data_IF_971743965596
#
_entry.id   IF_971743965596
#
_cell.length_a   1.000
_cell.length_b   1.000
_cell.length_c   1.000
_cell.angle_alpha   90.00
_cell.angle_beta   90.00
_cell.angle_gamma   90.00
#
_symmetry.space_group_name_H-M   'P 1'
#
loop_
_entity.id
_entity.type
_entity.pdbx_description
1 polymer ?
#
# COMPACT_ATOMS: atom_id res chain seq x y z
N UNK A 1 -14.40 -73.40 20.42
CA UNK A 1 -15.13 -72.27 19.80
C UNK A 1 -14.72 -70.90 20.81
N UNK A 2 -13.86 -70.24 19.63
CA UNK A 2 -13.21 -68.60 20.21
C UNK A 2 -13.70 -67.88 19.60
N UNK A 3 -14.49 -67.44 20.31
CA UNK A 3 -15.42 -65.75 20.14
C UNK A 3 -14.10 -64.80 19.78
N UNK A 4 -14.32 -63.67 19.14
CA UNK A 4 -12.84 -62.79 18.20
C UNK A 4 -14.08 -61.92 18.71
N UNK A 5 -13.44 -60.93 19.49
CA UNK A 5 -13.96 -59.37 20.09
C UNK A 5 -13.63 -58.42 18.85
N UNK A 6 -14.61 -57.57 18.16
CA UNK A 6 -14.07 -56.62 17.29
C UNK A 6 -14.04 -55.79 18.16
N UNK A 7 -13.28 -54.87 18.79
CA UNK A 7 -13.27 -53.13 19.23
C UNK A 7 -13.13 -52.55 18.01
N UNK A 8 -14.06 -51.73 18.19
CA UNK A 8 -14.41 -50.90 17.39
C UNK A 8 -14.13 -49.33 17.63
N UNK A 9 -12.84 -48.78 17.11
CA UNK A 9 -12.30 -47.24 16.96
C UNK A 9 -13.33 -46.51 16.70
N UNK A 10 -13.83 -45.74 17.91
CA UNK A 10 -14.82 -44.72 17.28
C UNK A 10 -13.59 -43.47 17.32
N UNK A 11 -13.37 -42.87 16.22
CA UNK A 11 -12.58 -41.33 15.47
C UNK A 11 -13.50 -40.32 15.83
N UNK A 12 -13.67 -39.84 17.39
CA UNK A 12 -14.32 -38.91 17.17
C UNK A 12 -13.31 -37.68 16.73
N UNK A 13 -13.98 -37.28 15.76
CA UNK A 13 -12.95 -35.90 14.70
C UNK A 13 -13.91 -34.75 15.64
N UNK A 14 -13.25 -34.38 16.89
CA UNK A 14 -13.66 -32.78 16.76
C UNK A 14 -13.48 -31.40 16.10
N UNK A 15 -14.96 -31.03 15.19
CA UNK A 15 -14.80 -29.77 14.38
C UNK A 15 -14.48 -28.65 15.58
N UNK A 16 -12.73 -28.67 15.45
CA UNK A 16 -12.65 -26.87 16.35
C UNK A 16 -13.04 -26.34 15.48
N UNK A 17 -14.28 -25.48 15.51
CA UNK A 17 -14.96 -24.15 15.52
C UNK A 17 -13.70 -23.28 15.85
N UNK A 18 -12.96 -22.59 15.17
CA UNK A 18 -12.04 -20.92 15.46
C UNK A 18 -12.86 -20.56 15.93
N UNK A 19 -12.69 -19.52 17.32
CA UNK A 19 -13.95 -18.38 17.50
C UNK A 19 -14.13 -17.40 16.64
N UNK A 20 -14.78 -16.88 15.80
CA UNK A 20 -15.00 -15.88 15.55
C UNK A 20 -14.48 -14.36 15.76
N UNK A 21 -13.99 -13.56 15.25
CA UNK A 21 -13.22 -12.31 15.79
C UNK A 21 -14.49 -11.19 16.44
N UNK A 22 -13.70 -10.94 17.61
CA UNK A 22 -14.98 -10.18 18.67
C UNK A 22 -14.98 -8.89 18.04
N UNK A 23 -13.98 -8.24 17.19
CA UNK A 23 -13.90 -7.11 16.27
C UNK A 23 -15.55 -6.45 16.07
N UNK A 24 -15.51 -5.07 15.82
CA UNK A 24 -16.56 -4.41 15.49
C UNK A 24 -16.26 -3.01 13.93
N UNK A 25 -17.26 -2.91 13.58
CA UNK A 25 -17.54 -2.18 12.46
C UNK A 25 -18.50 -1.12 12.66
N UNK A 26 -17.94 0.21 12.17
CA UNK A 26 -19.04 1.39 12.61
C UNK A 26 -19.20 1.97 11.15
N UNK A 27 -19.98 2.83 11.40
CA UNK A 27 -20.39 3.66 9.24
C UNK A 27 -20.87 4.90 9.62
N UNK A 28 -20.21 5.82 8.89
CA UNK A 28 -20.69 7.59 8.81
C UNK A 28 -20.79 8.02 7.87
N UNK A 29 -21.80 8.80 7.73
CA UNK A 29 -21.35 10.05 6.29
C UNK A 29 -19.95 10.52 6.60
N UNK A 30 -19.59 10.58 4.98
CA UNK A 30 -17.94 11.49 5.65
C UNK A 30 -18.05 12.77 4.57
N UNK A 31 -19.10 12.98 3.87
CA UNK A 31 -19.31 14.29 3.26
C UNK A 31 -19.81 13.54 1.65
N UNK A 32 -19.78 14.86 0.78
CA UNK A 32 -19.92 14.23 -0.50
C UNK A 32 -18.86 14.99 -1.43
N UNK A 33 -18.51 14.69 -2.67
CA UNK A 33 -17.87 14.87 -4.09
C UNK A 33 -18.52 16.03 -4.73
N UNK A 34 -17.57 17.01 -5.10
CA UNK A 34 -18.55 18.20 -5.78
C UNK A 34 -19.72 17.89 -6.94
N UNK A 35 -19.73 16.62 -7.39
CA UNK A 35 -20.69 16.16 -7.99
C UNK A 35 -21.90 15.53 -7.56
N UNK A 36 -21.79 15.70 -6.14
CA UNK A 36 -22.90 15.12 -4.93
C UNK A 36 -22.87 13.69 -4.77
N UNK A 37 -21.95 12.99 -5.29
CA UNK A 37 -22.10 11.58 -4.81
C UNK A 37 -21.15 11.60 -3.46
N UNK A 38 -22.41 10.55 -2.60
CA UNK A 38 -22.32 10.45 -1.04
C UNK A 38 -20.54 9.61 -0.80
N UNK A 39 -19.70 10.16 0.21
CA UNK A 39 -18.67 9.05 0.69
C UNK A 39 -19.17 8.80 1.79
N UNK A 40 -18.65 7.93 2.35
CA UNK A 40 -18.70 7.00 3.43
C UNK A 40 -17.26 6.48 3.86
N UNK A 41 -17.29 6.65 5.58
CA UNK A 41 -15.98 6.42 6.20
C UNK A 41 -16.49 5.26 7.33
N UNK A 42 -15.51 3.96 7.44
CA UNK A 42 -15.86 2.79 7.71
C UNK A 42 -14.59 2.79 9.16
N UNK A 43 -15.52 2.44 10.09
CA UNK A 43 -14.54 2.27 11.34
C UNK A 43 -14.50 0.89 11.63
N UNK A 44 -12.94 0.64 11.51
CA UNK A 44 -12.92 -0.96 11.90
C UNK A 44 -12.22 -0.80 13.31
N UNK A 45 -12.69 -1.55 13.93
CA UNK A 45 -12.10 -1.96 15.53
C UNK A 45 -11.77 -3.42 15.86
N UNK A 46 -10.55 -4.26 15.56
CA UNK A 46 -9.87 -4.95 15.77
C UNK A 46 -9.89 -5.51 17.49
N UNK A 47 -10.08 -6.85 18.13
CA UNK A 47 -10.67 -7.47 19.33
C UNK A 47 -9.41 -6.87 20.17
N UNK A 48 -8.18 -6.16 19.91
CA UNK A 48 -7.21 -5.63 20.72
C UNK A 48 -7.06 -4.12 20.95
N UNK A 49 -8.03 -3.21 19.84
CA UNK A 49 -7.82 -2.11 20.62
C UNK A 49 -7.42 -1.04 19.52
N UNK A 50 -6.52 -1.85 18.34
CA UNK A 50 -6.17 -1.04 17.10
C UNK A 50 -7.61 -0.27 16.30
N UNK A 51 -7.68 0.60 15.71
CA UNK A 51 -8.57 1.24 15.13
C UNK A 51 -8.26 1.52 13.63
N UNK A 52 -8.90 1.35 12.66
CA UNK A 52 -8.77 1.51 10.99
C UNK A 52 -10.22 2.21 10.54
N UNK A 53 -9.94 3.45 9.66
CA UNK A 53 -10.95 4.65 9.18
C UNK A 53 -10.68 4.52 7.97
N UNK A 54 -11.71 3.86 7.14
CA UNK A 54 -11.54 3.77 5.60
C UNK A 54 -12.78 4.39 4.84
N UNK A 55 -12.50 5.35 4.26
CA UNK A 55 -13.35 5.82 3.37
C UNK A 55 -13.60 5.64 2.12
N UNK A 56 -14.88 5.72 1.39
CA UNK A 56 -15.34 5.03 -0.06
C UNK A 56 -14.22 5.75 -1.17
N UNK A 57 -14.53 7.09 -0.67
CA UNK A 57 -13.08 8.10 -1.72
C UNK A 57 -12.16 7.95 -1.73
N UNK A 58 -11.46 7.55 -2.97
CA UNK A 58 -9.88 6.85 -2.74
C UNK A 58 -10.42 5.57 -2.23
N UNK A 59 -10.83 5.03 -1.59
CA UNK A 59 -10.59 3.31 -0.29
C UNK A 59 -9.61 4.10 0.55
N UNK A 60 -9.28 5.42 0.57
CA UNK A 60 -8.28 5.92 1.52
C UNK A 60 -8.59 5.56 3.20
N UNK A 61 -7.50 5.08 3.52
CA UNK A 61 -7.18 5.08 4.93
C UNK A 61 -7.38 6.03 5.82
N UNK A 62 -8.06 6.96 6.29
CA UNK A 62 -8.09 8.34 7.00
C UNK A 62 -6.91 8.40 8.22
N UNK A 63 -7.58 6.90 9.30
CA UNK A 63 -6.52 6.81 10.47
C UNK A 63 -6.41 5.82 10.60
N UNK A 64 -5.43 5.42 10.84
CA UNK A 64 -5.20 3.89 11.44
C UNK A 64 -4.17 4.17 13.15
N UNK A 65 -4.60 3.66 13.83
CA UNK A 65 -4.11 3.17 15.63
C UNK A 65 -3.49 2.58 15.97
N UNK A 66 -2.90 2.61 16.20
CA UNK A 66 -2.04 1.26 16.72
C UNK A 66 -1.16 1.61 18.21
N UNK A 67 -1.17 0.46 19.51
CA UNK A 67 -0.25 0.88 20.80
C UNK A 67 1.07 1.23 20.58
N UNK A 68 1.48 2.14 20.92
CA UNK A 68 3.33 1.82 21.58
C UNK A 68 3.20 0.59 22.74
N UNK A 69 4.66 1.07 23.57
CA UNK A 69 5.07 -0.35 24.24
C UNK A 69 4.97 -0.22 25.96
N UNK A 70 4.00 0.43 25.88
CA UNK A 70 3.30 1.37 27.35
C UNK A 70 1.26 0.97 26.37
N UNK A 71 1.38 0.38 25.49
CA UNK A 71 -0.15 0.15 25.04
C UNK A 71 -1.32 1.66 24.65
N UNK A 72 -0.22 2.52 24.59
CA UNK A 72 -0.98 4.10 24.58
C UNK A 72 -0.71 3.92 23.05
N UNK A 73 -2.35 4.17 22.19
CA UNK A 73 -2.81 4.25 20.90
C UNK A 73 -2.38 5.73 20.69
N UNK A 74 -2.04 5.60 19.10
CA UNK A 74 -1.76 7.22 18.12
C UNK A 74 -1.83 7.04 17.10
N UNK A 75 -2.58 7.51 16.27
CA UNK A 75 -3.33 7.35 15.02
C UNK A 75 -1.04 7.65 13.94
N UNK A 76 -1.13 6.91 13.18
CA UNK A 76 0.26 6.40 12.50
C UNK A 76 0.21 6.84 11.30
N UNK A 77 -0.42 7.14 10.88
CA UNK A 77 -0.99 7.42 9.39
C UNK A 77 -1.12 9.41 9.01
N UNK A 78 -0.81 9.78 8.19
CA UNK A 78 -0.60 11.28 8.04
C UNK A 78 -2.13 11.25 6.68
N UNK A 79 -2.80 12.35 6.60
CA UNK A 79 -4.02 12.96 6.05
C UNK A 79 -4.63 13.90 6.41
N UNK A 80 -6.19 14.04 6.15
CA UNK A 80 -6.89 15.17 7.03
C UNK A 80 -8.44 14.63 7.73
N UNK A 81 -8.86 15.52 8.54
CA UNK A 81 -9.79 15.54 9.77
C UNK A 81 -11.13 15.13 8.60
N UNK A 82 -11.19 16.15 7.19
CA UNK A 82 -12.23 16.16 6.22
C UNK A 82 -11.92 15.50 4.85
N UNK A 83 -13.43 15.33 4.20
CA UNK A 83 -12.98 15.06 2.88
C UNK A 83 -12.60 15.91 2.10
N UNK A 84 -12.69 17.38 2.00
CA UNK A 84 -12.39 18.19 1.75
C UNK A 84 -10.62 18.61 1.28
N UNK A 85 -10.02 17.96 1.97
CA UNK A 85 -8.48 18.02 2.11
C UNK A 85 -8.27 17.31 1.09
N UNK A 86 -8.60 15.84 1.19
CA UNK A 86 -8.72 15.02 -0.18
C UNK A 86 -8.33 15.41 -1.35
N UNK A 87 -10.11 16.12 -1.46
CA UNK A 87 -10.28 16.78 -3.00
C UNK A 87 -9.29 17.48 -3.50
N UNK A 88 -9.53 19.03 -2.20
CA UNK A 88 -8.38 19.75 -3.13
C UNK A 88 -6.82 19.35 -3.04
N UNK A 89 -6.18 19.10 -2.51
CA UNK A 89 -4.95 18.80 -2.31
C UNK A 89 -4.42 17.42 -1.66
N UNK A 90 -3.96 16.75 -2.61
CA UNK A 90 -3.81 15.07 -2.04
C UNK A 90 -2.35 14.56 -2.35
N UNK A 91 -1.35 14.59 -1.97
CA UNK A 91 -0.23 13.24 -2.47
C UNK A 91 -0.75 12.07 -2.20
N UNK A 92 -1.58 11.47 -2.46
CA UNK A 92 -2.14 10.55 -2.16
C UNK A 92 -2.45 9.86 -0.90
N UNK A 93 -2.29 10.67 0.21
CA UNK A 93 -2.61 9.85 1.67
C UNK A 93 -3.37 9.01 1.49
N UNK A 94 -2.68 7.79 1.89
CA UNK A 94 -3.90 6.63 2.67
C UNK A 94 -4.91 5.99 1.42
N UNK A 95 -4.23 6.01 0.01
CA UNK A 95 -5.50 6.29 -0.86
C UNK A 95 -4.66 4.75 -1.55
N UNK A 96 -6.22 4.20 -2.12
CA UNK A 96 -5.66 3.08 -2.92
C UNK A 96 -5.23 3.35 -4.59
N UNK A 97 -3.78 2.85 -4.96
CA UNK A 97 -3.47 3.38 -6.16
C UNK A 97 -3.71 2.22 -6.96
N UNK A 98 -3.99 2.99 -8.35
CA UNK A 98 -4.54 2.43 -10.25
C UNK A 98 -4.71 3.13 -10.98
N UNK A 99 -4.81 2.86 -12.27
CA UNK A 99 -4.98 1.43 -12.49
C UNK A 99 -3.45 0.60 -12.68
N UNK A 100 -2.28 2.24 -12.34
CA UNK A 100 -0.53 1.32 -12.24
C UNK A 100 -0.46 2.62 -11.10
N UNK A 101 0.57 1.47 -9.74
CA UNK A 101 0.54 2.48 -9.42
C UNK A 101 2.52 2.62 -9.96
N UNK A 102 2.60 3.84 -9.28
CA UNK A 102 4.35 4.60 -9.37
C UNK A 102 4.37 4.87 -11.25
N UNK A 103 5.03 5.41 -12.04
CA UNK A 103 5.19 5.65 -12.84
C UNK A 103 5.06 4.93 -14.35
N UNK A 104 4.87 5.98 -14.89
CA UNK A 104 5.03 5.02 -17.25
C UNK A 104 5.34 6.31 -17.39
N UNK A 105 6.90 6.13 -18.24
CA UNK A 105 7.79 6.99 -18.46
C UNK A 105 6.83 7.93 -20.14
N UNK A 106 6.97 8.77 -20.25
CA UNK A 106 6.55 9.74 -21.26
C UNK A 106 4.61 9.24 -21.71
N UNK A 107 4.51 8.71 -20.55
CA UNK A 107 2.83 8.33 -20.22
C UNK A 107 2.62 7.29 -21.31
N UNK A 108 3.29 6.55 -22.14
CA UNK A 108 2.92 5.90 -23.51
C UNK A 108 3.43 4.34 -22.98
N UNK A 109 2.87 3.62 -23.52
CA UNK A 109 3.51 2.02 -23.45
C UNK A 109 2.65 1.91 -24.85
N UNK A 110 3.66 -0.08 -25.55
CA UNK A 110 2.79 -0.93 -26.36
C UNK A 110 2.12 -2.19 -25.79
N UNK A 111 1.18 -2.39 -25.75
CA UNK A 111 0.86 -3.92 -25.77
C UNK A 111 0.19 -4.49 -26.90
N UNK A 112 0.28 -5.43 -26.49
CA UNK A 112 0.10 -6.48 -27.86
C UNK A 112 0.41 -5.66 -29.48
N UNK A 113 1.24 -5.37 -29.44
CA UNK A 113 1.58 -4.48 -30.40
C UNK A 113 0.80 -3.13 -30.95
N UNK A 114 0.00 -2.64 -30.25
CA UNK A 114 -0.71 -1.09 -29.59
C UNK A 114 0.03 -0.45 -29.10
N UNK A 115 0.12 0.94 -29.36
CA UNK A 115 0.27 2.02 -28.52
C UNK A 115 -0.76 2.54 -28.06
N UNK A 116 -0.40 2.99 -27.08
CA UNK A 116 -1.47 3.72 -25.40
C UNK A 116 -1.02 4.95 -25.36
N UNK A 117 -1.34 5.84 -25.15
CA UNK A 117 -1.18 7.38 -24.81
C UNK A 117 -2.21 7.35 -23.29
N UNK A 118 -1.31 7.81 -22.32
CA UNK A 118 -1.96 7.75 -20.87
C UNK A 118 -2.21 9.49 -20.68
N UNK A 119 -3.06 10.02 -19.79
CA UNK A 119 -2.89 11.16 -19.12
C UNK A 119 -1.54 11.49 -18.61
N UNK A 120 -0.87 12.42 -18.64
CA UNK A 120 0.14 12.94 -18.29
C UNK A 120 -0.36 13.81 -16.58
N UNK A 121 0.58 13.31 -15.61
CA UNK A 121 -0.04 14.43 -14.41
C UNK A 121 1.41 15.07 -13.48
N UNK A 122 2.72 14.12 -14.02
CA UNK A 122 3.46 14.22 -13.24
C UNK A 122 5.25 14.42 -14.43
N UNK A 123 4.97 16.06 -14.82
CA UNK A 123 5.71 16.48 -15.78
C UNK A 123 5.20 15.61 -17.26
N UNK A 124 6.04 14.99 -18.19
CA UNK A 124 5.69 14.29 -19.25
C UNK A 124 5.19 12.60 -18.95
N UNK A 125 5.09 12.15 -17.64
CA UNK A 125 5.00 10.94 -17.44
C UNK A 125 3.45 10.94 -16.58
N UNK A 126 2.77 9.92 -16.57
CA UNK A 126 2.07 9.13 -16.16
C UNK A 126 2.81 8.53 -14.68
N UNK A 127 1.64 9.28 -13.84
CA UNK A 127 2.04 8.80 -12.23
C UNK A 127 0.60 8.06 -11.48
N UNK A 128 0.46 7.53 -10.81
CA UNK A 128 -0.51 6.72 -9.78
C UNK A 128 -1.75 6.51 -10.33
N UNK A 129 -1.78 6.05 -11.85
CA UNK A 129 -2.98 5.98 -12.51
C UNK A 129 -3.49 6.83 -13.49
N UNK A 130 -2.95 8.13 -13.27
CA UNK A 130 -3.18 9.94 -14.31
C UNK A 130 -3.48 10.81 -13.57
N UNK A 131 -4.45 11.72 -14.06
CA UNK A 131 -5.26 12.98 -13.47
C UNK A 131 -6.08 12.61 -12.41
N UNK A 132 -7.01 11.63 -12.77
CA UNK A 132 -8.20 10.95 -11.71
C UNK A 132 -8.05 9.40 -11.70
N UNK A 133 -7.22 9.26 -11.37
CA UNK A 133 -6.49 7.40 -10.68
C UNK A 133 -7.98 6.97 -9.60
N UNK A 134 -7.27 5.82 -8.73
CA UNK A 134 -8.31 5.11 -8.26
C UNK A 134 -8.26 6.17 -6.58
N UNK A 135 -7.50 6.75 -6.63
CA UNK A 135 -7.30 7.60 -5.64
C UNK A 135 -8.50 9.06 -5.65
N UNK A 136 -9.28 8.98 -6.34
CA UNK A 136 -10.23 10.24 -6.74
C UNK A 136 -11.42 9.87 -7.27
N UNK A 137 -11.53 8.24 -7.17
CA UNK A 137 -13.27 7.52 -7.62
C UNK A 137 -13.61 7.60 -6.31
N UNK A 138 -15.24 7.44 -6.19
CA UNK A 138 -15.82 6.76 -5.20
C UNK A 138 -16.05 5.74 -5.12
N UNK A 139 -15.48 4.11 -4.32
CA UNK A 139 -15.67 3.15 -4.44
C UNK A 139 -17.17 2.81 -3.84
N UNK A 140 -17.19 1.78 -4.67
CA UNK A 140 -18.50 1.02 -4.14
C UNK A 140 -18.32 -0.23 -2.42
N UNK A 141 -18.64 -0.02 -1.34
CA UNK A 141 -19.02 -0.24 -0.10
C UNK A 141 -19.83 -1.78 -0.53
N UNK A 142 -18.91 -2.84 -0.83
CA UNK A 142 -19.98 -3.96 -1.28
C UNK A 142 -20.60 -4.75 -0.21
N UNK A 143 -19.35 -4.71 1.12
CA UNK A 143 -19.24 -5.59 2.10
C UNK A 143 -18.86 -5.02 2.80
N UNK A 144 -19.40 -5.08 4.23
CA UNK A 144 -18.59 -5.14 5.59
C UNK A 144 -18.95 -6.28 6.36
N UNK A 145 -18.30 -7.07 7.17
CA UNK A 145 -18.32 -7.61 8.20
C UNK A 145 -17.37 -7.96 9.29
N UNK A 146 -17.51 -8.81 10.26
CA UNK A 146 -16.43 -9.23 10.87
C UNK A 146 -16.51 -11.06 10.23
N UNK A 147 -14.85 -11.02 10.16
CA UNK A 147 -14.73 -12.06 9.44
C UNK A 147 -14.09 -12.90 10.40
N UNK A 148 -13.25 -14.08 9.97
CA UNK A 148 -12.69 -15.10 11.07
C UNK A 148 -11.45 -14.63 11.56
N UNK A 149 -10.58 -13.31 10.83
CA UNK A 149 -9.27 -12.65 11.19
C UNK A 149 -9.76 -11.63 11.72
N UNK A 150 -10.75 -10.62 11.46
CA UNK A 150 -10.87 -9.47 11.92
C UNK A 150 -12.21 -9.07 11.21
N UNK A 151 -11.95 -7.60 11.53
CA UNK A 151 -13.50 -6.63 10.75
C UNK A 151 -12.83 -6.38 8.90
N UNK A 152 -13.44 -6.71 7.75
CA UNK A 152 -13.58 -6.58 7.00
C UNK A 152 -14.43 -5.45 6.24
N UNK A 153 -13.99 -5.01 5.18
CA UNK A 153 -13.93 -3.93 4.64
C UNK A 153 -14.15 -4.55 3.03
N UNK A 154 -15.07 -4.66 2.42
CA UNK A 154 -14.71 -4.64 0.64
C UNK A 154 -15.28 -3.69 -0.33
N UNK A 155 -14.47 -3.07 -0.73
CA UNK A 155 -14.42 -2.00 -1.88
C UNK A 155 -14.46 -2.24 -3.28
N UNK A 156 -15.32 -1.85 -4.12
CA UNK A 156 -15.58 -2.66 -5.58
C UNK A 156 -15.59 -1.33 -6.21
N UNK A 157 -14.49 -1.43 -7.63
CA UNK A 157 -14.79 -0.38 -8.51
C UNK A 157 -14.41 -0.67 -10.45
N UNK A 158 -15.39 -0.31 -11.04
CA UNK A 158 -14.94 -0.53 -12.62
C UNK A 158 -14.43 0.81 -13.09
N UNK A 159 -13.08 0.41 -13.56
CA UNK A 159 -12.59 1.23 -14.71
C UNK A 159 -13.03 0.93 -15.54
N UNK A 160 -13.59 1.63 -16.28
CA UNK A 160 -13.89 1.99 -17.67
C UNK A 160 -12.61 1.81 -18.87
N UNK A 161 -13.07 1.05 -19.94
CA UNK A 161 -12.67 1.17 -21.24
C UNK A 161 -12.27 2.61 -21.97
N UNK A 162 -10.99 2.93 -21.74
CA UNK A 162 -10.47 4.17 -21.91
C UNK A 162 -10.20 5.29 -20.93
N UNK A 163 -10.70 4.83 -19.44
CA UNK A 163 -10.31 5.88 -18.16
C UNK A 163 -8.51 5.81 -18.34
N UNK A 164 -8.38 7.21 -18.43
CA UNK A 164 -6.89 7.69 -18.06
C UNK A 164 -6.29 7.67 -19.44
N UNK A 165 -6.87 6.18 -20.20
CA UNK A 165 -5.95 6.16 -21.77
C UNK A 165 -5.96 4.89 -21.56
N UNK A 166 -6.09 4.26 -20.59
CA UNK A 166 -5.86 2.53 -20.46
C UNK A 166 -6.65 1.63 -21.01
N UNK A 167 -6.29 0.75 -22.07
CA UNK A 167 -7.76 -0.30 -22.49
C UNK A 167 -8.50 -1.00 -21.90
N UNK A 168 -9.73 -1.67 -22.15
CA UNK A 168 -10.90 -2.35 -21.56
C UNK A 168 -10.68 -2.16 -20.16
N UNK A 169 -12.14 -2.55 -19.62
CA UNK A 169 -12.67 -2.59 -18.95
C UNK A 169 -12.43 -3.39 -17.63
N UNK A 170 -11.53 -2.73 -16.58
CA UNK A 170 -10.99 -3.50 -15.34
C UNK A 170 -12.21 -3.60 -14.01
N UNK A 171 -12.83 -4.67 -13.59
CA UNK A 171 -13.10 -4.96 -12.07
C UNK A 171 -12.67 -5.41 -11.03
N UNK A 172 -12.25 -4.57 -10.05
CA UNK A 172 -11.40 -4.25 -9.44
C UNK A 172 -12.38 -4.46 -7.79
N UNK A 173 -11.74 -5.59 -7.01
CA UNK A 173 -12.53 -5.45 -5.87
C UNK A 173 -10.72 -5.50 -4.65
N UNK A 174 -11.27 -4.95 -3.50
CA UNK A 174 -10.22 -4.41 -2.67
C UNK A 174 -10.60 -4.45 -1.29
N UNK A 175 -9.83 -6.05 -0.39
CA UNK A 175 -10.58 -5.93 0.95
C UNK A 175 -9.59 -5.67 1.81
N UNK A 176 -9.96 -4.44 2.66
CA UNK A 176 -9.36 -4.14 4.30
C UNK A 176 -9.48 -5.18 5.13
N UNK A 177 -8.74 -5.96 6.05
CA UNK A 177 -8.88 -6.68 7.48
C UNK A 177 -8.12 -5.70 7.92
N UNK A 178 -8.58 -5.55 9.64
CA UNK A 178 -8.02 -5.03 10.72
C UNK A 178 -7.83 -6.19 11.14
N UNK A 179 -6.79 -6.84 11.01
CA UNK A 179 -6.57 -8.40 11.98
C UNK A 179 -6.41 -7.95 13.51
N UNK A 180 -7.03 -9.46 13.94
CA UNK A 180 -7.07 -9.45 15.81
C UNK A 180 -5.54 -9.54 16.64
N UNK A 181 -4.09 -9.79 15.49
CA UNK A 181 -3.37 -9.60 15.70
C UNK A 181 -2.22 -8.38 14.96
N UNK A 182 -3.52 -7.20 14.84
CA UNK A 182 -2.54 -5.71 14.45
C UNK A 182 -2.14 -5.48 13.22
N UNK A 183 -2.55 -6.76 12.19
CA UNK A 183 -2.15 -6.45 10.82
C UNK A 183 -3.48 -5.26 10.42
N UNK A 184 -2.82 -4.67 9.18
CA UNK A 184 -3.84 -3.96 8.35
C UNK A 184 -3.08 -4.27 7.22
N UNK A 185 -4.19 -5.90 6.65
CA UNK A 185 -4.00 -6.76 5.26
C UNK A 185 -5.21 -5.70 4.12
N UNK A 186 -4.29 -6.06 2.94
CA UNK A 186 -5.32 -5.52 1.56
C UNK A 186 -5.37 -6.20 1.01
N UNK A 187 -6.01 -6.81 0.63
CA UNK A 187 -6.17 -7.76 -1.02
C UNK A 187 -6.24 -7.65 -2.28
N UNK A 188 -6.26 -7.32 -3.01
CA UNK A 188 -6.87 -7.00 -4.44
C UNK A 188 -7.05 -8.13 -5.41
N UNK A 189 -8.16 -7.87 -5.86
CA UNK A 189 -8.26 -8.90 -7.21
C UNK A 189 -9.15 -7.83 -8.09
N UNK A 190 -8.82 -8.19 -9.68
CA UNK A 190 -9.08 -7.46 -11.01
C UNK A 190 -9.25 -8.90 -11.88
N UNK A 191 -9.77 -8.43 -12.57
CA UNK A 191 -10.53 -8.71 -13.84
C UNK A 191 -10.23 -7.68 -15.46
N UNK A 192 -9.86 -8.27 -16.45
CA UNK A 192 -10.54 -7.05 -17.39
C UNK A 192 -11.08 -8.04 -18.73
N UNK A 193 -12.00 -7.61 -19.17
CA UNK A 193 -12.79 -7.55 -20.59
C UNK A 193 -11.76 -7.54 -21.63
N UNK A 194 -10.23 -7.00 -21.69
CA UNK A 194 -9.75 -6.90 -22.83
C UNK A 194 -8.26 -6.89 -22.00
N UNK A 195 -7.06 -6.84 -23.11
CA UNK A 195 -5.81 -6.71 -22.82
C UNK A 195 -5.25 -5.33 -22.17
N UNK A 196 -4.69 -5.14 -20.73
CA UNK A 196 -4.62 -3.97 -19.86
C UNK A 196 -3.45 -4.15 -19.19
N UNK A 197 -3.09 -3.33 -18.67
CA UNK A 197 -1.72 -2.72 -17.52
C UNK A 197 -2.42 -3.29 -16.04
N UNK A 198 -2.20 -3.85 -15.28
CA UNK A 198 -2.85 -3.40 -13.81
C UNK A 198 -1.99 -3.74 -12.78
N UNK A 199 -1.43 -2.50 -11.92
CA UNK A 199 -0.37 -2.64 -10.60
C UNK A 199 -1.06 -2.03 -9.91
N UNK A 200 -1.62 -2.42 -8.94
CA UNK A 200 -2.56 -1.83 -7.71
C UNK A 200 -1.18 -2.34 -6.32
N UNK A 201 -1.25 -0.76 -6.04
CA UNK A 201 -0.85 -0.62 -4.09
C UNK A 201 -1.87 0.31 -3.48
N UNK A 202 -1.00 0.45 -2.34
CA UNK A 202 -1.83 1.59 -1.17
C UNK A 202 -0.66 2.59 -0.87
N UNK A 203 -1.11 3.55 -0.73
CA UNK A 203 0.08 4.83 -0.72
C UNK A 203 -0.26 5.68 0.96
N UNK A 204 -0.23 4.69 1.98
CA UNK A 204 -0.48 5.51 3.24
C UNK A 204 1.25 6.19 3.58
N UNK A 205 1.12 7.53 4.04
CA UNK A 205 2.37 8.17 4.91
C UNK A 205 2.78 7.39 6.65
N UNK A 206 3.00 6.45 6.63
CA UNK A 206 3.49 6.42 8.50
C UNK A 206 4.27 7.08 8.90
N UNK A 207 3.63 7.50 10.23
CA UNK A 207 4.99 7.81 11.30
C UNK A 207 4.62 6.99 12.16
N UNK A 208 5.58 6.58 12.46
CA UNK A 208 5.27 5.16 13.71
C UNK A 208 5.50 5.77 15.07
N UNK A 209 5.96 7.32 15.29
CA UNK A 209 6.31 8.03 16.07
C UNK A 209 4.86 8.72 16.68
N UNK A 210 3.90 8.57 15.80
CA UNK A 210 2.42 9.42 15.55
C UNK A 210 2.06 10.34 14.51
N UNK A 211 1.05 10.40 13.74
CA UNK A 211 0.95 11.73 13.07
C UNK A 211 1.34 13.13 13.55
N UNK A 212 2.21 13.89 13.27
CA UNK A 212 2.38 15.27 13.74
C UNK A 212 3.81 14.89 14.61
N UNK A 213 3.99 13.76 14.96
CA UNK A 213 5.47 14.12 16.26
C UNK A 213 6.50 13.75 15.59
N UNK A 214 6.85 15.17 14.69
CA UNK A 214 8.05 15.05 13.94
C UNK A 214 8.68 14.48 12.71
N UNK A 215 9.46 14.17 12.29
CA UNK A 215 10.30 13.66 11.24
C UNK A 215 10.38 11.67 11.49
N UNK A 216 10.40 11.60 10.21
CA UNK A 216 10.52 10.30 10.16
C UNK A 216 12.09 9.72 10.11
N UNK A 217 13.00 10.59 10.46
CA UNK A 217 14.59 10.25 10.14
C UNK A 217 15.50 9.25 11.11
N UNK A 218 14.91 9.03 12.34
CA UNK A 218 15.02 8.22 13.83
C UNK A 218 14.68 6.71 13.56
N UNK A 219 13.77 6.75 12.38
CA UNK A 219 13.28 5.08 12.10
C UNK A 219 14.07 4.36 11.88
N UNK A 220 13.95 3.43 11.99
CA UNK A 220 15.02 2.12 11.78
C UNK A 220 14.54 1.57 10.83
N UNK A 221 14.90 0.96 9.50
CA UNK A 221 14.67 0.62 8.55
C UNK A 221 15.51 -0.26 7.91
N UNK A 222 15.07 -1.52 7.60
CA UNK A 222 15.42 -2.96 7.25
C UNK A 222 14.59 -3.19 6.07
N UNK A 223 15.37 -3.86 4.79
CA UNK A 223 14.80 -4.46 3.52
C UNK A 223 14.96 -5.32 2.99
N UNK A 224 14.61 -6.38 2.86
CA UNK A 224 14.71 -7.58 2.69
C UNK A 224 15.12 -7.63 0.82
N UNK A 225 15.84 -6.73 0.32
CA UNK A 225 16.29 -6.77 -1.31
C UNK A 225 18.27 -6.78 -1.31
N UNK A 226 18.70 -6.99 -2.23
CA UNK A 226 20.22 -7.03 -2.74
C UNK A 226 20.02 -6.07 -3.81
N UNK A 227 18.76 -5.33 -4.42
CA UNK A 227 18.92 -4.76 -5.59
C UNK A 227 17.79 -3.72 -5.62
N UNK A 228 18.31 -2.60 -6.39
CA UNK A 228 16.96 -1.63 -6.60
C UNK A 228 16.81 -1.36 -8.06
N UNK A 229 16.02 -0.64 -8.21
CA UNK A 229 15.97 -0.23 -9.79
C UNK A 229 16.26 1.48 -9.94
N UNK A 230 17.50 1.32 -10.52
CA UNK A 230 17.43 2.85 -10.57
C UNK A 230 16.92 3.96 -11.84
N UNK A 231 16.89 5.01 -11.37
CA UNK A 231 15.78 5.59 -12.15
C UNK A 231 16.90 7.29 -12.69
N UNK A 232 16.15 7.78 -13.55
CA UNK A 232 16.61 8.86 -14.35
C UNK A 232 16.53 10.07 -13.37
N UNK A 233 16.61 11.34 -13.98
CA UNK A 233 16.32 12.42 -13.40
C UNK A 233 15.00 13.37 -13.16
N UNK A 234 14.35 12.19 -14.13
CA UNK A 234 12.55 12.31 -13.96
C UNK A 234 11.63 11.47 -13.15
N UNK A 235 12.73 10.31 -12.17
CA UNK A 235 12.35 8.97 -11.58
C UNK A 235 11.68 8.11 -12.33
N UNK A 236 11.75 8.22 -13.75
CA UNK A 236 11.81 7.16 -14.57
C UNK A 236 12.84 5.80 -14.33
N UNK A 237 12.35 4.46 -14.41
CA UNK A 237 13.10 3.10 -14.03
C UNK A 237 14.56 3.60 -14.93
N UNK A 238 15.58 3.22 -15.03
CA UNK A 238 16.56 2.77 -16.34
C UNK A 238 16.39 1.55 -17.16
N UNK A 239 15.59 0.44 -16.39
CA UNK A 239 15.85 -0.58 -16.90
C UNK A 239 16.71 -1.62 -15.91
N UNK A 240 17.35 -0.91 -15.67
CA UNK A 240 19.07 -1.78 -15.19
C UNK A 240 18.18 -2.02 -13.40
N UNK A 241 18.69 -3.27 -13.01
CA UNK A 241 18.64 -3.91 -11.84
C UNK A 241 20.24 -3.76 -11.19
N UNK A 242 20.43 -2.90 -10.28
CA UNK A 242 21.89 -2.45 -9.63
C UNK A 242 22.13 -2.86 -7.76
N UNK A 243 22.69 -3.80 -7.52
CA UNK A 243 23.45 -4.24 -6.25
C UNK A 243 23.06 -2.97 -5.25
N UNK A 244 22.52 -3.27 -3.96
CA UNK A 244 22.77 -2.20 -3.21
C UNK A 244 24.02 -1.91 -2.45
N UNK A 245 24.62 -3.21 -2.54
CA UNK A 245 26.58 -3.39 -2.05
C UNK A 245 26.72 -1.66 -1.65
N UNK A 246 27.33 -1.41 -0.80
CA UNK A 246 28.31 -0.14 -0.73
C UNK A 246 27.41 1.21 -1.17
N UNK A 247 26.19 1.46 -1.29
CA UNK A 247 26.05 2.32 -1.64
C UNK A 247 24.69 2.91 -0.78
N UNK A 248 24.13 3.91 -0.29
CA UNK A 248 23.23 4.68 0.22
C UNK A 248 21.95 3.34 0.79
N UNK A 249 21.70 2.86 -0.30
CA UNK A 249 20.91 1.83 -0.53
C UNK A 249 20.52 0.48 0.08
N UNK A 250 21.49 0.31 0.64
CA UNK A 250 21.82 -0.83 1.68
C UNK A 250 21.56 -0.64 2.61
N UNK A 251 19.63 -1.56 2.69
CA UNK A 251 19.15 -1.48 3.91
C UNK A 251 19.06 -3.10 4.58
N UNK A 252 19.87 -4.02 4.00
CA UNK A 252 20.23 -5.24 4.37
C UNK A 252 20.55 -5.34 5.90
N UNK A 253 21.00 -4.58 6.60
CA UNK A 253 20.99 -4.05 8.27
C UNK A 253 20.59 -2.90 8.19
N UNK A 254 19.72 -3.13 9.84
CA UNK A 254 18.96 -2.40 10.07
C UNK A 254 19.63 -0.87 9.98
N UNK A 255 19.01 0.13 9.80
CA UNK A 255 19.31 1.27 9.71
C UNK A 255 18.91 2.90 9.67
N UNK A 256 19.54 3.66 10.17
CA UNK A 256 18.23 4.94 10.58
C UNK A 256 17.74 5.63 9.29
N UNK A 257 16.94 5.90 8.84
CA UNK A 257 16.53 6.78 7.38
C UNK A 257 17.43 7.92 6.98
N UNK A 258 17.70 8.64 8.13
CA UNK A 258 18.36 10.05 8.23
C UNK A 258 19.85 9.82 7.84
N UNK A 259 20.51 8.28 8.32
CA UNK A 259 21.94 7.76 8.40
C UNK A 259 22.41 8.50 6.65
N UNK A 260 21.73 7.93 5.81
CA UNK A 260 22.83 8.24 4.67
C UNK A 260 21.40 9.32 3.48
N UNK A 261 20.09 9.81 4.05
CA UNK A 261 19.20 10.26 3.08
C UNK A 261 20.09 11.32 2.33
N UNK A 262 21.10 11.89 3.35
CA UNK A 262 21.93 13.05 2.56
C UNK A 262 23.12 12.42 1.60
N UNK A 263 23.78 11.58 1.66
CA UNK A 263 24.77 11.23 1.32
C UNK A 263 24.99 11.97 -0.58
N UNK A 264 26.44 12.31 -1.05
CA UNK A 264 26.57 12.72 -2.83
C UNK A 264 26.12 11.58 -3.24
N UNK A 265 25.29 11.07 -3.22
CA UNK A 265 24.79 10.18 -4.58
C UNK A 265 23.87 10.59 -5.37
N UNK A 266 23.98 10.46 -6.82
CA UNK A 266 23.30 10.84 -7.79
C UNK A 266 21.66 10.12 -7.71
N UNK A 267 21.57 8.96 -7.26
CA UNK A 267 19.83 8.55 -7.05
C UNK A 267 19.38 9.62 -5.89
N UNK A 268 19.63 9.57 -4.80
CA UNK A 268 19.43 10.20 -3.69
C UNK A 268 19.35 12.26 -4.37
N UNK A 269 20.01 12.57 -5.34
CA UNK A 269 19.54 13.36 -5.81
C UNK A 269 18.22 13.71 -6.41
N UNK A 270 18.36 12.69 -7.70
CA UNK A 270 16.81 12.70 -8.50
C UNK A 270 15.75 13.10 -6.99
N UNK A 271 15.73 11.68 -6.27
CA UNK A 271 14.57 11.97 -5.52
C UNK A 271 14.39 12.24 -4.23
N UNK A 272 15.53 13.55 -4.28
CA UNK A 272 15.53 14.61 -3.22
C UNK A 272 16.08 13.44 -1.77
N UNK A 273 16.31 12.31 -2.01
CA UNK A 273 16.29 11.58 -1.16
C UNK A 273 15.58 9.96 -1.30
N UNK A 274 15.13 9.03 -0.12
CA UNK A 274 14.98 7.75 -0.64
C UNK A 274 13.75 8.06 -1.74
N UNK A 275 12.97 7.51 -2.76
CA UNK A 275 12.20 7.52 -3.64
C UNK A 275 12.23 6.60 -4.89
N UNK A 276 12.53 5.30 -4.38
CA UNK A 276 12.86 3.95 -5.36
C UNK A 276 12.48 3.20 -4.99
N UNK A 277 12.66 2.16 -5.85
CA UNK A 277 11.80 0.53 -5.97
C UNK A 277 13.16 -0.09 -5.34
N UNK A 278 12.55 -1.31 -4.74
CA UNK A 278 13.60 -2.07 -3.96
C UNK A 278 13.07 -3.77 -4.77
N UNK A 279 14.12 -4.32 -5.40
CA UNK A 279 14.08 -5.67 -5.80
C UNK A 279 13.90 -6.60 -4.68
N UNK A 280 12.89 -7.17 -4.48
CA UNK A 280 12.75 -8.35 -3.15
C UNK A 280 13.25 -9.83 -3.37
N UNK A 281 14.26 -10.26 -2.15
CA UNK A 281 14.74 -11.25 -1.98
C UNK A 281 13.62 -12.72 -1.55
N UNK A 282 12.81 -12.67 -3.05
CA UNK A 282 11.63 -13.97 -2.90
C UNK A 282 11.26 -14.55 -4.20
N UNK A 283 10.31 -15.25 -4.20
CA UNK A 283 10.31 -15.53 -5.16
C UNK A 283 8.85 -14.98 -5.72
N UNK A 284 8.84 -14.76 -7.19
CA UNK A 284 7.36 -14.04 -7.97
C UNK A 284 6.36 -14.09 -7.29
N UNK A 285 4.98 -13.50 -7.24
CA UNK A 285 4.01 -13.81 -6.88
C UNK A 285 3.91 -14.72 -5.59
N UNK A 286 4.58 -15.09 -4.68
CA UNK A 286 4.59 -15.68 -3.06
C UNK A 286 4.77 -14.64 -2.14
N UNK A 287 4.04 -14.29 -1.17
CA UNK A 287 3.92 -14.13 0.15
C UNK A 287 5.01 -13.96 0.71
N UNK A 288 5.69 -13.02 1.05
CA UNK A 288 6.83 -13.09 2.29
C UNK A 288 7.44 -11.41 2.60
N UNK A 289 8.20 -11.13 3.71
CA UNK A 289 8.65 -10.16 4.35
C UNK A 289 9.14 -9.42 3.21
N UNK A 290 9.11 -7.91 3.60
CA UNK A 290 9.96 -6.92 2.25
C UNK A 290 10.49 -6.27 3.51
N UNK A 291 9.84 -5.68 4.03
CA UNK A 291 10.84 -4.34 4.65
C UNK A 291 10.27 -5.08 6.33
N UNK A 292 10.86 -4.37 7.34
CA UNK A 292 10.38 -3.86 8.86
C UNK A 292 11.43 -2.69 9.01
N UNK A 293 10.55 -1.59 10.13
CA UNK A 293 10.59 -0.81 10.39
C UNK A 293 10.31 -0.60 11.95
N UNK A 294 11.48 0.47 12.73
CA UNK A 294 11.26 0.19 14.72
C UNK A 294 11.32 1.95 14.63
N UNK A 295 10.51 2.29 15.17
CA UNK A 295 10.99 3.59 15.79
C UNK A 295 11.24 3.73 17.50
N UNK A 296 12.43 4.12 17.37
CA UNK A 296 12.68 3.21 19.27
C UNK A 296 12.48 4.15 20.02
N UNK A 297 11.80 5.43 19.87
CA UNK A 297 11.16 6.19 21.30
C UNK A 297 9.37 4.93 21.93
N UNK A 298 8.95 4.93 20.84
CA UNK A 298 7.48 4.59 20.92
C UNK A 298 7.68 2.89 21.08
N UNK A 299 8.48 2.46 20.61
CA UNK A 299 8.83 1.03 20.01
C UNK A 299 8.16 0.17 18.99
N UNK A 300 7.62 1.31 18.67
CA UNK A 300 6.58 0.87 17.62
C UNK A 300 7.02 -0.38 16.40
N UNK A 301 6.70 -0.76 15.87
CA UNK A 301 7.12 -2.23 14.71
C UNK A 301 6.12 -2.28 13.70
N UNK A 302 6.70 -1.39 12.42
CA UNK A 302 5.38 -1.82 11.18
C UNK A 302 6.87 -3.07 10.25
N UNK A 303 5.85 -4.55 10.48
CA UNK A 303 6.63 -5.01 9.05
C UNK A 303 5.71 -5.02 7.99
N UNK A 304 6.20 -4.79 6.58
CA UNK A 304 5.89 -5.31 5.51
C UNK A 304 6.05 -6.53 4.70
N UNK A 305 4.48 -6.97 4.62
CA UNK A 305 4.84 -8.70 3.84
C UNK A 305 3.84 -8.36 2.34
N UNK A 306 3.95 -9.01 1.52
CA UNK A 306 3.32 -8.54 -0.27
C UNK A 306 3.63 -10.33 -1.10
N UNK A 307 2.80 -10.21 -1.96
CA UNK A 307 2.73 -11.30 -2.91
C UNK A 307 4.05 -10.13 -4.03
N UNK A 308 4.24 -9.15 -4.15
CA UNK A 308 4.17 -8.49 -4.91
C UNK A 308 6.43 -8.28 -5.14
N UNK A 309 6.73 -8.21 -6.34
CA UNK A 309 7.92 -8.25 -6.27
C UNK A 309 9.00 -7.25 -5.85
N UNK A 310 8.47 -5.90 -5.98
CA UNK A 310 8.86 -4.72 -5.53
C UNK A 310 8.12 -4.00 -4.24
N UNK A 311 9.26 -3.04 -3.55
CA UNK A 311 9.14 -2.45 -2.77
C UNK A 311 9.20 -1.16 -3.16
N UNK A 312 8.21 0.08 -2.96
CA UNK A 312 8.89 1.78 -3.39
C UNK A 312 9.08 2.10 -1.86
N UNK A 313 10.11 2.33 -1.06
CA UNK A 313 10.39 3.43 -0.28
C UNK A 313 10.47 4.65 -0.57
N UNK A 314 9.41 5.72 -0.10
CA UNK A 314 9.71 6.74 -0.27
C UNK A 314 9.48 7.83 1.05
N UNK A 315 10.40 8.23 1.14
CA UNK A 315 10.70 8.93 2.55
C UNK A 315 10.28 10.13 2.51
N UNK A 316 9.50 10.76 1.92
CA UNK A 316 8.43 11.89 2.46
C UNK A 316 8.92 13.02 1.66
N UNK A 317 9.54 13.07 0.45
CA UNK A 317 10.74 14.11 0.65
C UNK A 317 9.89 15.39 0.10
N UNK A 318 8.83 15.48 -0.83
CA UNK A 318 8.31 16.42 -1.30
C UNK A 318 7.16 17.29 -0.63
N UNK A 319 6.72 16.76 0.86
CA UNK A 319 6.10 17.48 1.72
C UNK A 319 7.14 18.86 1.84
N UNK A 320 6.73 19.65 1.96
CA UNK A 320 6.92 21.17 1.81
C UNK A 320 6.50 21.95 2.82
N UNK A 321 5.66 21.59 3.86
CA UNK A 321 5.14 22.77 4.59
C UNK A 321 3.55 23.17 4.52
N UNK A 322 3.47 23.27 3.27
CA UNK A 322 2.28 24.02 2.68
C UNK A 322 1.29 22.90 2.68
N UNK A 323 0.81 21.99 3.27
CA UNK A 323 -0.14 20.69 3.62
C UNK A 323 -0.12 20.77 5.37
N UNK A 324 -1.63 21.48 5.56
CA UNK A 324 -2.05 21.47 7.31
C UNK A 324 -3.11 20.03 7.12
N UNK A 325 -2.46 19.24 7.89
CA UNK A 325 -3.24 18.03 8.02
C UNK A 325 -4.10 17.83 9.22
N UNK A 326 -4.32 16.77 9.61
CA UNK A 326 -5.26 16.23 11.24
C UNK A 326 -5.03 16.99 12.05
N UNK A 327 -5.44 17.57 12.81
CA UNK A 327 -5.34 18.48 14.05
C UNK A 327 -4.53 19.30 14.09
N UNK A 328 -4.84 20.05 12.29
CA UNK A 328 -3.96 21.54 12.27
C UNK A 328 -2.63 21.49 11.91
N UNK A 329 -2.12 20.32 12.19
CA UNK A 329 -0.94 20.15 12.39
C UNK A 329 -0.20 20.04 10.72
N UNK A 330 0.98 20.85 10.08
CA UNK A 330 1.63 21.25 8.89
C UNK A 330 2.62 20.10 9.00
N UNK A 331 2.18 19.55 8.01
CA UNK A 331 3.33 18.13 7.41
C UNK A 331 4.61 18.63 6.22
N UNK A 332 5.96 18.55 7.12
CA UNK A 332 7.13 19.46 6.62
C UNK A 332 7.73 18.16 6.12
N UNK A 333 8.48 18.48 5.40
CA UNK A 333 9.70 17.32 4.81
C UNK A 333 10.17 16.52 5.55
N UNK A 334 9.86 14.56 5.24
CA UNK A 334 9.96 13.66 6.07
C UNK A 334 9.14 13.41 7.07
N UNK A 335 8.34 13.93 7.35
CA UNK A 335 7.48 13.76 8.69
C UNK A 335 6.55 12.28 8.20
N UNK A 336 6.03 12.07 7.08
CA UNK A 336 5.99 10.04 6.85
C UNK A 336 6.91 9.60 6.08
N UNK A 337 6.68 8.53 5.65
CA UNK A 337 7.32 7.56 4.85
C UNK A 337 6.05 6.94 3.99
N UNK A 338 6.60 6.25 2.75
CA UNK A 338 5.24 5.36 2.53
C UNK A 338 6.17 3.83 1.95
N UNK A 339 5.58 3.19 1.89
CA UNK A 339 6.01 1.53 1.29
C UNK A 339 4.91 1.02 0.95
N UNK A 340 5.35 0.61 -0.49
CA UNK A 340 4.69 0.75 -1.81
C UNK A 340 4.67 -1.17 -2.15
N UNK A 341 4.45 -1.80 -1.28
CA UNK A 341 4.60 -2.94 -2.54
C UNK A 341 3.74 -3.17 -4.07
N UNK A 342 4.74 -3.11 -5.08
CA UNK A 342 4.31 -3.13 -6.16
C UNK A 342 5.09 -3.65 -7.30
N UNK A 343 4.42 -4.05 -8.14
CA UNK A 343 5.33 -4.10 -9.82
C UNK A 343 6.76 -3.38 -10.14
N UNK A 344 7.59 -3.52 -10.52
CA UNK A 344 8.79 -2.50 -10.68
C UNK A 344 8.12 -1.15 -11.46
N UNK A 345 8.46 0.35 -11.24
CA UNK A 345 7.77 1.04 -12.13
C UNK A 345 8.48 1.22 -13.62
N UNK A 346 6.98 1.39 -14.41
CA UNK A 346 7.78 1.14 -15.85
C UNK A 346 8.08 0.09 -16.77
N UNK A 347 7.31 -0.44 -15.96
CA UNK A 347 7.51 -2.38 -16.21
C UNK A 347 6.89 -2.62 -17.74
N UNK A 348 5.72 -1.94 -17.83
CA UNK A 348 5.46 -1.53 -19.85
C UNK A 348 6.28 -1.67 -20.44
N UNK A 349 7.54 -0.97 -20.24
CA UNK A 349 8.77 -0.37 -21.03
C UNK A 349 9.72 -0.78 -20.52
N UNK A 350 9.72 -1.88 -20.07
CA UNK A 350 11.39 -2.41 -19.74
C UNK A 350 11.10 -3.92 -19.36
N UNK A 351 11.53 -4.65 -20.70
CA UNK A 351 11.46 -6.10 -21.22
C UNK A 351 11.71 -6.98 -19.93
N UNK A 352 12.77 -6.56 -19.24
CA UNK A 352 14.08 -7.68 -18.37
C UNK A 352 12.49 -7.41 -16.96
N UNK A 353 11.97 -6.51 -16.76
CA UNK A 353 10.86 -6.33 -15.60
C UNK A 353 10.04 -7.22 -15.30
N UNK A 354 8.98 -7.91 -14.26
CA UNK A 354 7.84 -8.77 -14.28
C UNK A 354 6.66 -7.68 -14.73
N UNK A 355 5.82 -8.45 -15.98
CA UNK A 355 5.04 -7.90 -16.55
C UNK A 355 3.69 -7.42 -15.97
N UNK A 356 3.16 -6.05 -16.48
CA UNK A 356 1.76 -5.71 -15.40
C UNK A 356 0.56 -6.07 -16.55
N UNK A 357 0.74 -6.82 -17.74
CA UNK A 357 -0.16 -7.22 -18.23
C UNK A 357 -1.27 -8.00 -17.94
N UNK A 358 -2.33 -7.74 -17.87
CA UNK A 358 -3.65 -8.85 -17.43
C UNK A 358 -4.34 -8.61 -18.84
N UNK A 359 -4.62 -10.07 -19.33
CA UNK A 359 -5.39 -10.65 -20.18
C UNK A 359 -6.72 -11.05 -19.91
N UNK A 360 -7.86 -11.12 -20.27
CA UNK A 360 -9.43 -11.81 -20.28
C UNK A 360 -8.74 -13.13 -19.92
N UNK A 361 -9.94 -13.69 -18.95
CA UNK A 361 -9.37 -15.01 -18.17
C UNK A 361 -8.47 -15.26 -17.28
N UNK A 362 -7.40 -14.40 -16.96
CA UNK A 362 -6.22 -14.12 -15.86
C UNK A 362 -7.01 -13.14 -15.08
N UNK A 363 -7.08 -13.81 -13.54
CA UNK A 363 -6.97 -12.53 -12.22
C UNK A 363 -5.69 -11.97 -12.16
N UNK A 364 -5.92 -10.93 -11.64
CA UNK A 364 -4.67 -10.06 -10.99
C UNK A 364 -4.93 -10.76 -9.68
N UNK A 365 -3.97 -10.71 -8.96
CA UNK A 365 -3.94 -11.20 -7.35
C UNK A 365 -2.74 -10.58 -6.40
N UNK A 366 -3.55 -9.43 -5.46
CA UNK A 366 -2.12 -8.85 -4.92
C UNK A 366 -2.31 -8.89 -3.66
N UNK A 367 -1.87 -9.17 -2.34
CA UNK A 367 -1.99 -9.00 -0.94
C UNK A 367 -0.82 -8.33 -0.70
N UNK A 368 -1.31 -7.30 0.47
CA UNK A 368 -0.14 -6.27 0.75
C UNK A 368 -0.65 -6.54 2.94
N UNK A 369 0.38 -6.66 3.37
CA UNK A 369 -0.17 -6.76 5.09
C UNK A 369 0.88 -5.95 6.02
N UNK A 370 0.67 -5.01 6.38
CA UNK A 370 0.86 -4.10 6.87
C UNK A 370 0.69 -4.42 8.45
N UNK A 371 1.83 -5.19 9.20
CA UNK A 371 1.71 -5.81 10.71
C UNK A 371 2.11 -4.80 11.80
N UNK A 372 1.65 -4.46 12.38
CA UNK A 372 2.17 -3.94 13.79
C UNK A 372 2.20 -4.79 15.21
N UNK A 373 3.65 -4.66 15.52
CA UNK A 373 3.97 -4.69 17.08
C UNK A 373 4.43 -3.66 17.98
N UNK A 374 5.10 -3.97 18.88
CA UNK A 374 5.93 -4.01 19.72
C UNK A 374 7.10 -3.98 20.24
N UNK A 375 8.29 -3.08 19.89
CA UNK A 375 9.89 -3.88 21.17
C UNK A 375 9.47 -3.35 22.79
N UNK A 376 10.25 -3.77 23.51
CA UNK A 376 10.29 -3.16 24.39
C UNK A 376 11.37 -2.44 25.07
#
# INVERSE_FOLDING_TARGET
MLASVILGVVCFTSCTTTPKSTGTIGHASFGQTQDGTSVEIYTLHNSKGAEARIMTYGGIVQSLTMPDRNGKLADIVLGYDNLQGYIDKTPYFGALIGRYGNRIGGGKFTLEGKNYTLATNNGPNSLHGGIKGFDKVVWHAAEAEVGKDGPELELTYLSKDGEEGFPGNLNVTAVYTLTDDNALKLTFTATADQPTLCNLTHHSYFNLSGQGNGDILGHIVYINADSTTPVDSQLITTGEIKPVDGTPFDFRKPTAIGARINDPDQQLQYGPGYDHNWVINKPLGQMGPMARVVEPTSGRVMEVWSTEPGLQFYAGNFLDGTIVGKGGVTYQRRTGFCMEPHHYPDSPNKPLFPTTELKPGQTYHNTIEYKFSVEQ
#
